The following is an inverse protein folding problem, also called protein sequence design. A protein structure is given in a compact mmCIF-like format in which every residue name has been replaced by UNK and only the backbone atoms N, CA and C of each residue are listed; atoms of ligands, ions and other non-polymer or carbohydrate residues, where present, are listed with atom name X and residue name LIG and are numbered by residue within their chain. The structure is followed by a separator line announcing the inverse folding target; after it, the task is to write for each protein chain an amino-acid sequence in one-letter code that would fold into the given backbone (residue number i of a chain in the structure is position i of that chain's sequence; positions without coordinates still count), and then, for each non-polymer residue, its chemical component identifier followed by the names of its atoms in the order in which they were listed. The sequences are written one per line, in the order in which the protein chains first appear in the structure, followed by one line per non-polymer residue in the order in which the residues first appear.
data_IF_794242333233
#
_entry.id   IF_794242333233
#
_cell.length_a   1.000
_cell.length_b   1.000
_cell.length_c   1.000
_cell.angle_alpha   90.00
_cell.angle_beta   90.00
_cell.angle_gamma   90.00
#
_symmetry.space_group_name_H-M   'P 1'
#
loop_
_entity.id
_entity.type
_entity.pdbx_description
1 polymer ?
#
# COMPACT_ATOMS: atom_id res chain seq x y z
N UNK A 1 -17.22 -4.89 11.98
CA UNK A 1 -16.47 -4.20 13.48
C UNK A 1 -15.03 -3.47 13.30
N UNK A 2 -15.44 -2.11 13.55
CA UNK A 2 -14.21 -1.20 13.46
C UNK A 2 -13.04 -1.91 14.23
N UNK A 3 -12.63 -2.40 13.89
CA UNK A 3 -11.31 -2.84 14.27
C UNK A 3 -9.93 -2.03 14.28
N UNK A 4 -9.98 -0.84 14.79
CA UNK A 4 -8.82 0.13 14.21
C UNK A 4 -7.57 -0.65 14.57
N UNK A 5 -6.37 -0.98 13.85
CA UNK A 5 -4.82 -1.60 13.75
C UNK A 5 -4.26 -0.81 14.35
N UNK A 6 -3.81 -0.89 15.38
CA UNK A 6 -2.66 0.23 16.24
C UNK A 6 -1.06 0.09 15.91
N UNK A 7 -0.64 0.50 16.16
CA UNK A 7 0.93 0.05 15.66
C UNK A 7 1.75 -0.71 16.78
N UNK A 8 1.39 -1.00 18.22
CA UNK A 8 1.59 -1.55 18.84
C UNK A 8 1.76 -2.74 18.65
N UNK A 9 0.13 -2.90 18.32
CA UNK A 9 -0.31 -4.73 17.85
C UNK A 9 0.34 -5.19 16.85
N UNK A 10 0.23 -4.21 15.81
CA UNK A 10 0.62 -5.10 14.76
C UNK A 10 2.27 -4.96 14.33
N UNK A 11 3.13 -4.03 15.03
CA UNK A 11 4.12 -4.50 15.76
C UNK A 11 4.69 -5.58 16.39
N UNK A 12 3.93 -6.09 17.75
CA UNK A 12 3.95 -7.20 18.30
C UNK A 12 3.78 -8.64 17.50
N UNK A 13 2.81 -8.65 16.87
CA UNK A 13 2.10 -9.88 15.87
C UNK A 13 3.26 -10.16 14.86
N UNK A 14 4.08 -8.69 13.95
CA UNK A 14 4.95 -9.00 13.05
C UNK A 14 5.91 -9.63 13.99
N UNK A 15 6.45 -9.21 14.88
CA UNK A 15 8.01 -9.76 15.49
C UNK A 15 7.54 -11.85 15.83
N UNK A 16 6.34 -11.89 15.92
CA UNK A 16 5.62 -13.23 16.26
C UNK A 16 6.13 -13.82 15.23
N UNK A 17 5.41 -13.27 14.23
CA UNK A 17 5.30 -14.04 12.63
C UNK A 17 6.82 -13.72 12.07
N UNK A 18 7.82 -13.23 12.36
CA UNK A 18 9.13 -13.43 11.65
C UNK A 18 9.65 -14.51 12.92
N UNK A 19 9.53 -14.58 14.24
CA UNK A 19 10.10 -15.55 15.32
C UNK A 19 9.62 -17.28 15.00
N UNK A 20 8.11 -17.12 14.15
CA UNK A 20 7.74 -18.50 13.55
C UNK A 20 7.80 -18.83 12.11
N UNK A 21 9.12 -18.11 11.54
CA UNK A 21 8.95 -17.74 9.85
C UNK A 21 7.53 -17.83 8.75
N UNK A 22 6.25 -17.43 9.99
CA UNK A 22 4.91 -17.67 8.96
C UNK A 22 4.18 -16.36 9.15
N UNK A 23 3.67 -16.10 8.25
CA UNK A 23 2.41 -15.39 8.78
C UNK A 23 1.37 -15.52 9.49
N UNK A 24 0.85 -15.45 10.45
CA UNK A 24 -0.29 -14.88 11.47
C UNK A 24 -1.32 -14.79 10.37
N UNK A 25 -2.75 -15.37 10.92
CA UNK A 25 -4.19 -15.09 10.06
C UNK A 25 -4.21 -13.53 11.32
N UNK A 26 -3.77 -13.30 12.17
CA UNK A 26 -4.06 -12.13 12.81
C UNK A 26 -3.75 -10.99 11.79
N UNK A 27 -2.63 -11.22 11.22
CA UNK A 27 -1.19 -10.52 11.07
C UNK A 27 -2.33 -10.02 9.33
N UNK A 28 -2.32 -11.20 8.76
CA UNK A 28 -3.24 -10.59 7.56
C UNK A 28 -4.86 -10.18 7.62
N UNK A 29 -5.48 -10.58 8.76
CA UNK A 29 -6.56 -9.79 8.82
C UNK A 29 -6.07 -8.27 9.17
N UNK A 30 -5.13 -8.12 10.27
CA UNK A 30 -5.01 -6.49 10.32
C UNK A 30 -4.35 -5.20 8.91
N UNK A 31 -3.54 -6.92 7.82
CA UNK A 31 -3.62 -5.78 6.72
C UNK A 31 -4.53 -6.25 5.59
N UNK A 32 -5.35 -6.57 5.67
CA UNK A 32 -7.06 -6.44 5.32
C UNK A 32 -7.50 -5.26 5.47
N UNK A 33 -7.88 -5.09 6.99
CA UNK A 33 -8.69 -3.95 7.73
C UNK A 33 -7.99 -2.48 7.09
N UNK A 34 -6.54 -2.83 7.15
CA UNK A 34 -5.74 -1.45 6.78
C UNK A 34 -5.83 -0.78 5.46
N UNK A 35 -5.96 -2.11 4.62
CA UNK A 35 -6.19 -1.45 3.07
C UNK A 35 -7.28 -1.31 2.61
N UNK A 36 -8.40 -1.89 3.47
CA UNK A 36 -9.96 -1.20 3.06
C UNK A 36 -10.32 0.32 3.42
N UNK A 37 -9.38 0.21 4.95
CA UNK A 37 -9.62 1.58 5.19
C UNK A 37 -9.00 2.68 4.48
N UNK A 38 -7.95 2.31 3.60
CA UNK A 38 -7.02 3.26 3.25
C UNK A 38 -7.71 3.05 1.55
N UNK A 39 -8.75 2.24 1.27
CA UNK A 39 -9.46 2.57 0.09
C UNK A 39 -10.60 3.51 0.00
N UNK A 40 -10.37 3.85 1.20
CA UNK A 40 -12.28 4.76 1.43
C UNK A 40 -11.52 6.14 1.00
N UNK A 41 -10.41 6.49 0.81
CA UNK A 41 -9.62 7.42 0.71
C UNK A 41 -9.30 7.65 -0.89
N UNK A 42 -9.18 6.86 -1.75
CA UNK A 42 -9.24 6.75 -2.70
C UNK A 42 -10.76 7.16 -3.55
N UNK A 43 -10.82 7.29 -4.72
CA UNK A 43 -12.19 7.33 -5.93
C UNK A 43 -12.03 6.34 -6.67
N UNK A 44 -13.34 5.33 -6.81
CA UNK A 44 -13.13 4.33 -7.92
C UNK A 44 -14.45 4.81 -8.74
N UNK A 45 -14.50 4.52 -9.78
CA UNK A 45 -15.38 4.58 -10.85
C UNK A 45 -16.38 3.23 -10.44
N UNK A 46 -15.89 2.21 -10.81
CA UNK A 46 -16.40 0.98 -10.43
C UNK A 46 -16.25 0.41 -9.35
N UNK A 47 -16.90 -0.40 -8.23
CA UNK A 47 -16.59 -0.54 -6.90
C UNK A 47 -15.68 -2.15 -6.70
N UNK A 48 -15.91 -3.20 -8.17
CA UNK A 48 -14.62 -3.97 -8.58
C UNK A 48 -13.41 -4.12 -8.35
N UNK A 49 -13.17 -2.56 -9.55
CA UNK A 49 -11.68 -2.07 -9.69
C UNK A 49 -11.29 -1.85 -7.55
N UNK A 50 -12.20 -1.01 -6.78
CA UNK A 50 -11.63 -1.07 -5.49
C UNK A 50 -11.42 -2.30 -5.08
N UNK A 51 -12.15 -3.20 -5.11
CA UNK A 51 -11.50 -4.37 -4.68
C UNK A 51 -10.35 -5.24 -5.22
N UNK A 52 -10.34 -5.56 -6.33
CA UNK A 52 -9.24 -5.86 -7.21
C UNK A 52 -7.81 -4.92 -6.13
N UNK A 53 -7.98 -3.55 -6.25
CA UNK A 53 -7.25 -2.68 -5.82
C UNK A 53 -6.42 -3.16 -4.22
N UNK A 54 -7.56 -3.93 -3.84
CA UNK A 54 -7.31 -4.13 -2.25
C UNK A 54 -6.82 -5.22 -2.11
N UNK A 55 -7.32 -5.97 -2.97
CA UNK A 55 -6.45 -7.25 -3.32
C UNK A 55 -5.22 -7.39 -3.26
N UNK A 56 -4.32 -6.80 -4.30
CA UNK A 56 -3.36 -6.40 -5.04
C UNK A 56 -2.38 -5.67 -3.41
N UNK A 57 -3.15 -4.75 -2.81
CA UNK A 57 -2.52 -4.31 -1.81
C UNK A 57 -2.23 -5.16 -0.36
N UNK A 58 -3.38 -6.02 -0.25
CA UNK A 58 -3.03 -7.11 0.72
C UNK A 58 -1.92 -8.52 0.26
N UNK A 59 -1.89 -8.58 -1.32
CA UNK A 59 -0.80 -9.57 -1.66
C UNK A 59 0.16 -9.15 -2.15
N UNK A 60 0.49 -7.80 -1.96
CA UNK A 60 1.82 -7.14 -1.92
C UNK A 60 2.48 -6.86 -0.33
N UNK A 61 1.44 -6.45 0.73
CA UNK A 61 1.92 -7.22 2.14
C UNK A 61 2.28 -8.47 2.62
N UNK A 62 0.78 -9.90 1.76
CA UNK A 62 1.68 -11.26 2.38
C UNK A 62 2.89 -11.34 1.37
N UNK A 63 3.51 -10.86 0.69
CA UNK A 63 4.65 -10.82 -0.41
C UNK A 63 5.89 -10.08 0.11
N UNK A 64 5.72 -9.03 1.03
CA UNK A 64 7.17 -8.37 1.58
C UNK A 64 6.92 -8.36 2.83
N UNK A 65 6.18 -8.78 3.76
CA UNK A 65 5.96 -8.64 5.26
C UNK A 65 7.41 -9.09 6.30
N UNK A 66 8.10 -9.75 5.42
CA UNK A 66 9.70 -10.36 6.11
C UNK A 66 10.42 -9.13 5.76
N UNK A 67 10.24 -7.87 4.78
CA UNK A 67 11.39 -7.02 4.95
C UNK A 67 11.06 -5.80 5.53
N UNK A 68 10.08 -5.98 6.62
CA UNK A 68 10.26 -4.85 7.88
C UNK A 68 11.00 -5.48 8.70
N UNK A 69 11.94 -4.71 9.55
CA UNK A 69 12.82 -4.79 10.36
C UNK A 69 12.43 -3.64 11.58
N UNK A 70 12.39 -4.40 12.57
CA UNK A 70 11.65 -3.52 14.53
C UNK A 70 13.08 -2.97 15.03
N UNK A 71 14.24 -3.15 14.35
CA UNK A 71 15.14 -2.47 14.90
C UNK A 71 15.73 -0.74 14.10
N UNK A 72 15.17 -1.33 12.76
CA UNK A 72 15.04 0.17 11.88
C UNK A 72 14.33 0.96 12.15
N UNK A 73 12.86 0.36 12.04
CA UNK A 73 11.53 1.38 12.40
C UNK A 73 10.94 0.99 13.92
N UNK A 74 10.44 1.62 14.90
CA UNK A 74 9.46 1.35 15.82
C UNK A 74 7.81 1.42 15.22
N UNK A 75 8.14 1.76 13.88
CA UNK A 75 6.68 2.71 13.33
C UNK A 75 6.36 1.38 12.24
N UNK A 76 6.04 -0.04 12.37
CA UNK A 76 5.34 -0.78 11.67
C UNK A 76 4.57 -0.24 10.59
N UNK A 77 3.15 0.32 11.02
CA UNK A 77 2.12 0.98 10.69
C UNK A 77 3.12 1.68 9.29
N UNK A 78 3.77 2.55 9.51
CA UNK A 78 4.40 3.60 8.51
C UNK A 78 5.05 2.68 7.40
N UNK A 79 5.66 1.45 7.64
CA UNK A 79 6.19 0.48 6.30
C UNK A 79 5.35 0.15 5.58
N UNK A 80 4.03 -0.28 6.68
CA UNK A 80 2.85 -1.33 5.81
C UNK A 80 1.97 -0.41 4.78
N UNK A 81 1.75 1.03 5.17
CA UNK A 81 0.86 1.76 5.05
C UNK A 81 1.85 1.98 3.76
N UNK A 82 3.50 1.95 3.54
CA UNK A 82 3.99 2.57 1.86
C UNK A 82 3.71 1.30 0.97
N UNK A 83 3.57 -0.28 1.11
CA UNK A 83 3.52 -1.42 0.90
C UNK A 83 2.34 -0.99 0.03
N UNK A 84 1.08 -0.65 0.76
CA UNK A 84 -0.44 -0.58 0.96
C UNK A 84 -0.54 0.41 -0.29
N UNK A 85 0.12 1.57 -0.45
CA UNK A 85 0.11 2.54 -1.25
C UNK A 85 0.68 2.36 -2.39
N UNK A 86 1.86 1.37 -2.52
CA UNK A 86 2.69 0.97 -3.81
C UNK A 86 1.50 -0.28 -4.49
N UNK A 87 1.12 -0.96 -3.71
CA UNK A 87 0.16 -2.07 -3.90
C UNK A 87 -1.22 -1.67 -4.84
N UNK A 88 -1.89 -0.31 -4.19
CA UNK A 88 -3.40 0.17 -5.14
C UNK A 88 -2.32 0.84 -6.32
N UNK A 89 -1.21 1.20 -6.34
CA UNK A 89 -1.02 2.10 -7.42
C UNK A 89 -0.50 1.22 -8.64
N UNK A 90 0.44 -0.22 -8.16
CA UNK A 90 -0.08 -1.45 -9.20
C UNK A 90 -0.83 -1.97 -9.34
N UNK A 91 -1.91 -2.07 -8.55
CA UNK A 91 -3.49 -2.66 -8.87
C UNK A 91 -4.33 -1.52 -10.14
N UNK A 92 -3.79 -0.42 -9.64
CA UNK A 92 -4.52 0.62 -11.13
C UNK A 92 -3.93 0.63 -12.03
N UNK A 93 -2.31 0.35 -12.31
CA UNK A 93 -1.83 -0.16 -13.39
C UNK A 93 -2.13 -0.75 -14.32
N UNK A 94 -2.33 -2.14 -13.20
CA UNK A 94 -2.55 -3.30 -14.40
C UNK A 94 -4.16 -3.01 -14.53
N UNK A 95 -4.89 -2.48 -14.02
CA UNK A 95 -6.13 -2.40 -14.66
C UNK A 95 -6.45 -1.57 -15.71
N UNK A 96 -5.76 -0.08 -15.71
CA UNK A 96 -5.67 0.46 -16.48
C UNK A 96 -4.39 0.96 -17.28
N UNK A 97 -4.13 0.33 -17.12
CA UNK A 97 -2.42 0.24 -17.82
C UNK A 97 -1.75 1.24 -16.60
N UNK A 98 -0.61 1.78 -18.40
CA UNK A 98 0.07 2.81 -17.74
C UNK A 98 -0.42 4.51 -18.08
N UNK A 99 -1.13 5.18 -16.98
CA UNK A 99 -1.13 6.44 -17.51
C UNK A 99 -0.52 7.26 -18.24
N UNK A 100 -0.64 7.56 -19.37
CA UNK A 100 0.11 8.99 -20.13
C UNK A 100 0.92 9.36 -18.80
N UNK A 101 2.10 9.58 -19.08
CA UNK A 101 3.01 10.29 -18.58
C UNK A 101 2.48 11.68 -18.65
N UNK A 102 2.09 12.57 -17.85
CA UNK A 102 1.78 13.52 -18.24
C UNK A 102 2.75 14.75 -18.90
N UNK A 103 1.28 15.20 -19.86
CA UNK A 103 2.09 15.19 -20.89
C UNK A 103 2.59 16.36 -20.55
N UNK A 104 4.40 16.73 -20.96
CA UNK A 104 4.62 18.45 -20.08
C UNK A 104 3.86 19.23 -21.20
N UNK A 105 3.08 19.96 -20.53
CA UNK A 105 2.51 21.15 -21.40
C UNK A 105 3.08 21.80 -21.08
N UNK A 106 3.96 22.71 -21.95
CA UNK A 106 4.84 24.25 -22.49
C UNK A 106 3.82 25.24 -21.81
N UNK A 107 3.92 25.91 -21.07
CA UNK A 107 3.40 26.87 -20.38
C UNK A 107 3.67 28.02 -21.38
N UNK A 108 4.78 27.98 -21.75
CA UNK A 108 5.39 29.13 -22.80
C UNK A 108 5.46 28.21 -24.29
N UNK A 109 4.75 28.88 -25.38
CA UNK A 109 4.69 29.18 -26.66
C UNK A 109 6.33 29.90 -27.18
N UNK A 110 7.59 29.47 -26.43
CA UNK A 110 8.55 30.51 -26.52
C UNK A 110 9.72 29.47 -25.95
N UNK A 111 10.41 29.10 -26.83
CA UNK A 111 11.90 28.38 -26.69
C UNK A 111 12.69 29.54 -26.75
N UNK A 112 12.72 29.52 -24.82
CA UNK A 112 14.08 30.11 -24.64
C UNK A 112 14.85 29.42 -23.98
N UNK A 113 15.77 28.92 -23.76
CA UNK A 113 16.57 27.97 -23.02
C UNK A 113 18.04 29.12 -22.97
N UNK A 114 17.81 29.77 -21.88
CA UNK A 114 19.17 30.20 -21.15
C UNK A 114 20.40 29.49 -21.54
N UNK A 115 21.34 30.14 -21.73
CA UNK A 115 23.05 29.71 -21.78
C UNK A 115 23.61 29.41 -20.10
#
# INVERSE_FOLDING_TARGET
MAHHVKNKDLREEIIICKEQDKLTDKALDMFMVMAEKFSNKLTYVYPEDKEDCISFAVMDCYQYWRGYDPEKSQNAFAYYTQIIKNGFAKGWRRLYGNMPKSSKISISQHSIYNL
#
